data_IF_374847034491
#
_entry.id   IF_374847034491
#
_cell.length_a   1.000
_cell.length_b   1.000
_cell.length_c   1.000
_cell.angle_alpha   90.00
_cell.angle_beta   90.00
_cell.angle_gamma   90.00
#
_symmetry.space_group_name_H-M   'P 1'
#
loop_
_entity.id
_entity.type
_entity.pdbx_description
1 polymer ?
#
# COMPACT_ATOMS: atom_id res chain seq x y z
N UNK A 1 -2.51 -2.26 -15.40
CA UNK A 1 -3.20 -2.01 -14.39
C UNK A 1 -2.73 -0.76 -13.95
N UNK A 2 -3.66 0.21 -12.95
CA UNK A 2 -3.74 1.26 -12.55
C UNK A 2 -2.65 1.10 -11.50
N UNK A 3 -2.31 2.60 -11.05
CA UNK A 3 -1.35 3.14 -9.76
C UNK A 3 -2.12 3.53 -8.42
N UNK A 4 -1.86 2.67 -7.81
CA UNK A 4 -2.79 2.75 -6.38
C UNK A 4 -1.93 2.93 -5.33
N UNK A 5 -2.70 3.85 -4.71
CA UNK A 5 -2.38 4.17 -3.04
C UNK A 5 -3.31 3.51 -2.07
N UNK A 6 -2.91 2.61 -1.04
CA UNK A 6 -3.88 2.44 0.04
C UNK A 6 -3.30 3.01 1.22
N UNK A 7 -4.17 3.78 1.79
CA UNK A 7 -3.58 4.28 3.37
C UNK A 7 -4.61 3.68 4.25
N UNK A 8 -4.02 3.13 5.47
CA UNK A 8 -4.25 2.28 6.26
C UNK A 8 -4.40 0.70 5.88
N UNK A 9 -3.57 0.19 5.55
CA UNK A 9 -3.30 -0.70 4.78
C UNK A 9 -2.95 -1.89 5.62
N UNK A 10 -2.28 -1.83 7.02
CA UNK A 10 -2.04 -2.66 7.65
C UNK A 10 -1.42 -3.81 7.45
N UNK A 11 -1.77 -4.66 7.36
CA UNK A 11 -0.96 -6.16 7.33
C UNK A 11 -1.32 -6.71 5.61
N UNK A 12 -1.51 -6.05 5.00
CA UNK A 12 -1.90 -5.83 3.12
C UNK A 12 -2.57 -6.74 2.99
N UNK A 13 -3.59 -7.11 3.90
CA UNK A 13 -5.35 -8.13 3.60
C UNK A 13 -5.93 -7.67 2.27
N UNK A 14 -6.15 -5.97 2.48
CA UNK A 14 -6.72 -5.90 1.46
C UNK A 14 -6.38 -5.44 0.03
N UNK A 15 -5.13 -5.30 0.29
CA UNK A 15 -4.12 -5.18 -0.85
C UNK A 15 -4.12 -6.52 -1.96
N UNK A 16 -3.98 -7.17 -1.24
CA UNK A 16 -3.89 -8.79 -2.10
C UNK A 16 -5.10 -9.12 -2.67
N UNK A 17 -6.14 -8.28 -2.64
CA UNK A 17 -7.64 -8.80 -3.34
C UNK A 17 -7.28 -8.10 -4.94
N UNK A 18 -6.94 -6.90 -4.88
CA UNK A 18 -6.54 -6.20 -6.28
C UNK A 18 -5.29 -5.82 -6.48
N UNK A 19 -3.87 -6.36 -6.36
CA UNK A 19 -2.87 -6.02 -6.48
C UNK A 19 -2.33 -6.53 -7.62
N UNK A 20 -2.78 -7.60 -7.90
CA UNK A 20 -2.78 -8.15 -9.31
C UNK A 20 -3.21 -7.78 -10.41
N UNK A 21 -4.26 -7.04 -10.31
CA UNK A 21 -4.94 -6.25 -11.28
C UNK A 21 -3.92 -4.67 -11.48
N UNK A 22 -3.62 -4.25 -10.07
CA UNK A 22 -2.77 -3.03 -10.47
C UNK A 22 -1.37 -3.21 -11.06
N UNK A 23 -1.02 -1.79 -11.50
CA UNK A 23 0.41 -1.78 -12.02
C UNK A 23 1.13 -1.62 -11.20
N UNK A 24 1.12 -0.40 -9.79
CA UNK A 24 1.97 -0.63 -9.16
C UNK A 24 0.71 -0.44 -7.56
N UNK A 25 1.30 -0.85 -6.71
CA UNK A 25 0.51 -0.43 -5.07
C UNK A 25 1.72 -0.19 -4.12
N UNK A 26 1.49 1.45 -3.68
CA UNK A 26 1.75 1.73 -2.09
C UNK A 26 1.01 2.06 -1.29
N UNK A 27 0.99 0.68 -0.51
CA UNK A 27 0.45 1.22 0.64
C UNK A 27 1.00 1.67 1.84
N UNK A 28 0.07 2.46 2.62
CA UNK A 28 0.85 2.84 3.74
C UNK A 28 0.45 2.85 5.18
N UNK A 29 0.85 2.52 6.18
CA UNK A 29 0.13 2.51 8.00
C UNK A 29 1.07 3.33 8.56
N UNK A 30 0.65 3.59 10.05
CA UNK A 30 1.20 4.61 10.80
C UNK A 30 1.92 2.93 11.66
N UNK A 31 1.78 2.18 11.95
CA UNK A 31 2.13 0.92 12.67
C UNK A 31 2.81 0.37 11.98
N UNK A 32 4.27 0.33 12.26
CA UNK A 32 5.61 -0.14 11.88
C UNK A 32 5.46 -1.25 11.81
N UNK A 33 4.59 -2.22 12.75
CA UNK A 33 4.96 -3.56 13.01
C UNK A 33 3.80 -4.33 12.03
N UNK A 34 2.51 -3.65 11.19
CA UNK A 34 2.02 -4.17 10.50
C UNK A 34 2.58 -4.17 9.08
N UNK A 35 3.57 -2.99 8.86
CA UNK A 35 3.81 -2.81 7.25
C UNK A 35 4.95 -4.01 7.40
N UNK A 36 6.05 -4.26 8.70
CA UNK A 36 7.22 -5.74 8.25
C UNK A 36 6.13 -6.37 8.54
N UNK A 37 5.11 -7.33 8.85
CA UNK A 37 4.15 -8.36 8.47
C UNK A 37 3.57 -8.04 6.76
N UNK A 38 3.26 -7.15 6.33
CA UNK A 38 2.80 -6.69 4.77
C UNK A 38 4.21 -6.95 4.26
N UNK A 39 4.99 -6.41 4.28
CA UNK A 39 6.34 -7.18 3.69
C UNK A 39 7.13 -8.47 3.77
N UNK A 40 6.56 -8.97 4.77
CA UNK A 40 7.39 -10.55 5.12
C UNK A 40 5.90 -11.12 4.28
N UNK A 41 4.64 -10.70 3.96
CA UNK A 41 3.87 -11.81 3.42
C UNK A 41 3.67 -11.33 1.99
N UNK A 42 4.60 -10.38 1.35
CA UNK A 42 4.53 -10.12 0.09
C UNK A 42 4.43 -11.35 -0.76
N UNK A 43 3.82 -11.62 -1.73
CA UNK A 43 3.63 -12.76 -2.20
C UNK A 43 5.00 -12.37 -3.27
N UNK A 44 5.79 -13.63 -3.63
CA UNK A 44 7.60 -13.45 -4.62
C UNK A 44 6.33 -13.10 -6.13
N UNK A 45 5.70 -13.15 -6.59
CA UNK A 45 5.10 -12.24 -7.93
C UNK A 45 4.39 -10.51 -8.03
N UNK A 46 4.29 -10.49 -6.65
CA UNK A 46 3.87 -9.21 -6.39
C UNK A 46 4.86 -8.42 -6.08
N UNK A 47 6.26 -8.50 -5.39
CA UNK A 47 7.22 -8.11 -4.59
C UNK A 47 7.69 -6.57 -5.60
N UNK A 48 8.03 -6.79 -6.97
CA UNK A 48 8.08 -5.46 -8.13
C UNK A 48 6.61 -4.72 -7.94
N UNK A 49 5.96 -4.88 -7.55
CA UNK A 49 5.04 -4.35 -7.73
C UNK A 49 4.33 -3.79 -6.91
N UNK A 50 4.15 -4.42 -5.58
CA UNK A 50 3.76 -4.14 -3.72
C UNK A 50 4.90 -3.45 -3.25
N UNK A 51 4.38 -2.19 -2.40
CA UNK A 51 5.75 -1.26 -1.81
C UNK A 51 5.00 -0.92 -0.57
N UNK A 52 5.31 -1.37 0.56
CA UNK A 52 4.64 -0.97 1.90
C UNK A 52 5.21 0.21 2.78
N UNK A 53 5.05 0.91 3.45
CA UNK A 53 5.98 2.00 4.09
C UNK A 53 4.91 2.63 5.28
N UNK A 54 5.79 3.05 6.26
CA UNK A 54 5.58 3.19 7.78
C UNK A 54 5.09 5.01 7.45
N UNK A 55 3.78 5.37 7.23
CA UNK A 55 3.62 6.74 7.47
C UNK A 55 2.46 7.01 7.88
N UNK A 56 1.83 8.35 8.58
CA UNK A 56 0.75 8.89 8.80
C UNK A 56 0.53 9.42 7.18
N UNK A 57 -1.26 9.42 7.40
CA UNK A 57 -1.97 10.23 6.25
C UNK A 57 -1.44 11.62 5.97
N UNK A 58 -1.13 12.46 7.00
CA UNK A 58 -1.11 13.60 6.73
C UNK A 58 0.08 14.02 6.59
N UNK A 59 1.19 13.22 6.83
CA UNK A 59 2.60 13.58 6.12
C UNK A 59 3.05 12.61 5.59
N UNK A 60 2.42 12.01 4.61
CA UNK A 60 2.62 11.29 3.32
C UNK A 60 2.95 12.33 1.75
N UNK A 61 4.25 12.51 2.21
CA UNK A 61 4.99 13.55 1.00
C UNK A 61 5.64 12.56 -0.15
N UNK A 62 4.45 12.59 -0.96
CA UNK A 62 4.67 11.79 -2.54
C UNK A 62 4.88 12.83 -3.17
N UNK A 63 5.63 13.49 -4.19
CA UNK A 63 5.76 14.04 -5.23
C UNK A 63 4.82 13.85 -6.76
N UNK A 64 3.89 14.80 -7.06
CA UNK A 64 3.08 14.11 -7.89
C UNK A 64 3.81 14.39 -9.04
N UNK A 65 3.05 13.75 -10.36
CA UNK A 65 1.38 12.57 -10.21
C UNK A 65 2.11 11.25 -9.88
N UNK A 66 1.72 10.82 -9.08
CA UNK A 66 1.83 9.27 -8.84
C UNK A 66 0.84 8.03 -9.09
N UNK A 67 -0.20 8.88 -8.41
CA UNK A 67 -1.42 7.25 -8.28
C UNK A 67 -2.63 8.15 -9.16
N UNK A 68 -3.50 6.77 -9.87
CA UNK A 68 -4.48 6.92 -10.10
C UNK A 68 -5.86 6.73 -9.06
N UNK A 69 -5.76 5.56 -8.30
CA UNK A 69 -6.80 5.70 -7.46
C UNK A 69 -6.21 5.53 -5.93
N UNK A 70 -7.24 5.91 -4.91
CA UNK A 70 -7.01 6.08 -3.54
C UNK A 70 -7.99 5.01 -2.90
N UNK A 71 -7.56 4.20 -2.09
CA UNK A 71 -8.23 3.14 -1.44
C UNK A 71 -7.96 3.72 -0.43
N UNK A 72 -9.15 3.48 0.66
CA UNK A 72 -8.90 3.46 2.33
C UNK A 72 -9.77 2.54 3.19
N UNK A 73 -8.66 1.69 3.80
CA UNK A 73 -8.85 0.07 4.09
C UNK A 73 -8.95 0.11 5.62
N UNK A 74 -9.60 1.57 6.36
CA UNK A 74 -9.39 1.72 7.58
C UNK A 74 -8.58 2.88 8.20
N UNK A 75 -8.41 4.37 7.79
CA UNK A 75 -8.09 5.10 8.28
C UNK A 75 -8.99 6.03 8.92
N UNK A 76 -9.02 5.95 10.50
CA UNK A 76 -10.24 7.11 10.95
C UNK A 76 -9.23 7.72 12.00
#
# INVERSE_FOLDING_TARGET
GKRVLEIGCGDGRMTWLFAAGASYVLGIDSDPELIDEAQRATPGDLVDRVEFRTAEAEALDVPPPRFDIAFLSWSL
#
